data_IF_630367853487
#
_entry.id   IF_630367853487
#
_cell.length_a   1.000
_cell.length_b   1.000
_cell.length_c   1.000
_cell.angle_alpha   90.00
_cell.angle_beta   90.00
_cell.angle_gamma   90.00
#
_symmetry.space_group_name_H-M   'P 1'
#
loop_
_entity.id
_entity.type
_entity.pdbx_description
1 polymer ?
#
# COMPACT_ATOMS: atom_id res chain seq x y z
N UNK A 1 -26.90 -13.35 11.11
CA UNK A 1 -25.37 -13.43 11.25
C UNK A 1 -24.52 -13.91 12.14
N UNK A 2 -23.70 -14.62 11.83
CA UNK A 2 -23.19 -15.52 12.60
C UNK A 2 -21.51 -14.12 13.56
N UNK A 3 -21.82 -14.55 14.55
CA UNK A 3 -20.55 -13.10 15.02
C UNK A 3 -19.01 -13.66 14.62
N UNK A 4 -17.76 -12.37 14.28
CA UNK A 4 -16.99 -12.74 13.77
C UNK A 4 -16.38 -13.25 15.39
N UNK A 5 -15.50 -14.11 15.54
CA UNK A 5 -14.90 -15.05 16.32
C UNK A 5 -13.83 -14.44 17.10
N UNK A 6 -13.81 -14.34 18.14
CA UNK A 6 -12.68 -13.81 18.89
C UNK A 6 -11.04 -14.58 18.80
N UNK A 7 -11.66 -16.01 19.28
CA UNK A 7 -10.88 -17.26 18.73
C UNK A 7 -10.81 -18.14 18.04
N UNK A 8 -10.21 -18.61 17.36
CA UNK A 8 -9.76 -19.78 16.18
C UNK A 8 -9.40 -20.63 17.00
N UNK A 9 -9.08 -22.22 16.83
CA UNK A 9 -7.94 -22.87 17.20
C UNK A 9 -7.30 -22.44 16.43
N UNK A 10 -5.58 -22.80 16.57
CA UNK A 10 -4.41 -22.95 16.24
C UNK A 10 -3.74 -24.15 15.81
N UNK A 11 -4.03 -24.78 14.56
CA UNK A 11 -3.25 -26.08 14.54
C UNK A 11 -1.98 -26.00 14.44
N UNK A 12 -1.17 -26.27 15.78
CA UNK A 12 0.56 -25.37 15.78
C UNK A 12 1.08 -26.86 14.63
N UNK A 13 0.40 -27.86 14.61
CA UNK A 13 1.13 -29.28 14.26
C UNK A 13 1.33 -28.79 12.46
N UNK A 14 0.37 -27.86 11.58
CA UNK A 14 0.91 -27.64 10.56
C UNK A 14 2.12 -26.61 10.25
N UNK A 15 2.48 -26.61 11.45
CA UNK A 15 3.81 -25.69 11.45
C UNK A 15 4.80 -26.13 12.32
N UNK A 16 5.21 -27.30 12.23
CA UNK A 16 6.24 -27.97 12.78
C UNK A 16 7.29 -28.20 11.81
N UNK A 17 8.81 -27.89 12.70
CA UNK A 17 9.56 -27.32 11.90
C UNK A 17 10.40 -28.75 10.97
N UNK A 18 10.33 -29.80 11.06
CA UNK A 18 10.25 -30.97 10.24
C UNK A 18 9.38 -31.56 9.52
N UNK A 19 8.07 -30.52 9.55
CA UNK A 19 7.41 -30.98 8.30
C UNK A 19 8.22 -30.83 6.73
N UNK A 20 8.04 -31.76 5.97
CA UNK A 20 8.31 -32.15 4.34
C UNK A 20 7.17 -31.00 3.89
N UNK A 21 8.41 -30.32 2.42
CA UNK A 21 8.07 -29.21 1.93
C UNK A 21 6.79 -30.00 1.21
N UNK A 22 6.29 -31.09 0.64
CA UNK A 22 5.03 -31.48 0.06
C UNK A 22 3.89 -31.34 0.98
N UNK A 23 4.37 -31.44 1.84
CA UNK A 23 3.11 -31.06 2.80
C UNK A 23 3.11 -29.84 3.77
N UNK A 24 3.66 -28.61 3.23
CA UNK A 24 3.24 -27.62 3.30
C UNK A 24 2.28 -27.00 2.84
N UNK A 25 1.25 -26.67 3.50
CA UNK A 25 0.17 -25.81 2.70
C UNK A 25 0.82 -24.57 2.11
N UNK A 26 0.08 -23.96 1.26
CA UNK A 26 0.57 -22.48 0.72
C UNK A 26 -1.06 -21.93 0.46
N UNK A 27 -1.43 -20.80 1.30
CA UNK A 27 -2.63 -19.73 1.58
C UNK A 27 -2.23 -19.11 0.45
N UNK A 28 -3.33 -18.08 -0.01
CA UNK A 28 -3.52 -16.71 -0.60
C UNK A 28 -3.08 -17.30 -2.34
N UNK A 29 -3.16 -18.52 -2.73
CA UNK A 29 -2.52 -19.34 -3.65
C UNK A 29 -1.10 -18.59 -3.79
N UNK A 30 -0.30 -18.12 -3.04
CA UNK A 30 0.88 -18.24 -3.17
C UNK A 30 2.02 -19.60 -3.65
N UNK A 31 2.92 -19.49 -4.63
CA UNK A 31 4.13 -20.66 -4.88
C UNK A 31 4.44 -21.13 -3.77
N UNK A 32 4.40 -22.26 -3.54
CA UNK A 32 5.08 -23.33 -2.12
C UNK A 32 6.23 -22.97 -2.31
N UNK A 33 6.91 -23.36 -4.05
CA UNK A 33 8.55 -22.90 -3.87
C UNK A 33 9.26 -21.52 -3.37
N UNK A 34 9.60 -20.96 -2.61
CA UNK A 34 9.90 -19.64 -1.85
C UNK A 34 11.10 -19.29 -2.57
N UNK A 35 11.47 -18.34 -3.76
CA UNK A 35 12.58 -18.01 -4.45
C UNK A 35 13.35 -16.23 -4.09
N UNK A 36 14.12 -15.83 -3.78
CA UNK A 36 14.58 -15.12 -3.93
C UNK A 36 15.47 -14.41 -5.25
N UNK A 37 15.14 -13.39 -5.47
CA UNK A 37 15.70 -12.41 -6.23
C UNK A 37 17.56 -12.37 -6.19
N UNK A 38 18.24 -12.62 -7.07
CA UNK A 38 20.08 -12.52 -6.82
C UNK A 38 20.26 -11.39 -6.67
N UNK A 39 19.37 -10.46 -7.05
CA UNK A 39 20.13 -9.00 -7.47
C UNK A 39 19.18 -8.18 -6.22
N UNK A 40 18.01 -8.59 -5.33
CA UNK A 40 17.43 -8.08 -4.33
C UNK A 40 17.34 -8.96 -3.98
N UNK A 41 16.47 -7.84 -2.75
CA UNK A 41 16.03 -9.37 -1.23
C UNK A 41 15.04 -9.52 -1.38
N UNK A 42 13.80 -8.83 -2.38
CA UNK A 42 12.81 -9.62 -3.03
C UNK A 42 12.62 -11.03 -3.39
N UNK A 43 11.17 -11.86 -2.45
CA UNK A 43 11.02 -13.05 -3.21
C UNK A 43 9.54 -12.95 -3.97
N UNK A 44 9.74 -14.40 -4.64
CA UNK A 44 8.48 -14.70 -5.29
C UNK A 44 6.93 -14.67 -4.44
N UNK A 45 7.23 -14.74 -3.25
CA UNK A 45 6.05 -14.26 -2.37
C UNK A 45 5.09 -12.99 -2.08
N UNK A 46 5.73 -11.96 -2.82
CA UNK A 46 5.23 -10.73 -3.07
C UNK A 46 4.04 -10.61 -3.96
N UNK A 47 2.54 -10.21 -3.57
CA UNK A 47 1.74 -10.10 -4.16
C UNK A 47 1.98 -8.70 -4.96
N UNK A 48 1.30 -9.27 -6.50
CA UNK A 48 1.23 -7.91 -7.31
C UNK A 48 -0.12 -7.06 -7.29
N UNK A 49 -0.74 -5.90 -7.35
CA UNK A 49 -1.65 -5.58 -7.59
C UNK A 49 -2.72 -5.24 -7.91
N UNK A 50 -3.77 -6.08 -7.18
CA UNK A 50 -5.06 -6.55 -7.80
C UNK A 50 -6.50 -5.17 -7.77
N UNK A 51 -7.32 -5.87 -8.47
CA UNK A 51 -8.96 -4.98 -7.97
C UNK A 51 -9.24 -5.00 -6.65
N UNK A 52 -8.58 -4.21 -6.29
CA UNK A 52 -9.40 -4.23 -4.83
C UNK A 52 -10.60 -4.15 -3.89
N UNK A 53 -11.49 -3.94 -4.76
CA UNK A 53 -12.96 -4.12 -4.01
C UNK A 53 -13.19 -5.54 -4.60
N UNK A 54 -12.52 -6.33 -5.15
CA UNK A 54 -12.68 -7.72 -5.82
C UNK A 54 -12.16 -9.03 -4.17
N UNK A 55 -11.57 -7.96 -3.53
CA UNK A 55 -10.87 -9.06 -2.63
C UNK A 55 -11.13 -9.56 -1.23
N UNK A 56 -11.32 -10.71 -1.27
CA UNK A 56 -12.12 -12.09 -0.21
C UNK A 56 -10.99 -12.78 0.56
N UNK A 57 -11.06 -13.45 1.39
CA UNK A 57 -10.94 -14.54 2.39
C UNK A 57 -10.20 -15.74 0.99
N UNK A 58 -10.79 -16.01 -0.02
CA UNK A 58 -10.75 -16.40 -0.85
C UNK A 58 -9.43 -16.38 -1.94
N UNK A 59 -9.48 -14.98 -2.26
CA UNK A 59 -8.73 -14.10 -3.11
C UNK A 59 -7.55 -15.16 -3.39
N UNK A 60 -6.92 -15.56 -4.93
CA UNK A 60 -6.29 -16.46 -5.36
C UNK A 60 -5.13 -14.68 -5.56
N UNK A 61 -3.60 -14.46 -5.50
CA UNK A 61 -3.00 -13.74 -5.19
C UNK A 61 -1.93 -13.72 -6.45
N UNK A 62 -1.92 -13.25 -7.52
CA UNK A 62 -1.13 -13.36 -8.58
C UNK A 62 0.64 -12.71 -7.80
N UNK A 63 1.51 -13.61 -7.55
CA UNK A 63 2.69 -12.73 -7.06
C UNK A 63 3.80 -12.28 -8.44
N UNK A 64 5.19 -11.68 -7.84
CA UNK A 64 5.86 -11.47 -8.32
C UNK A 64 6.84 -12.57 -9.28
N UNK A 65 7.15 -12.45 -10.56
CA UNK A 65 8.01 -13.60 -11.36
C UNK A 65 9.33 -12.77 -10.68
N UNK A 66 9.56 -14.22 -10.47
CA UNK A 66 11.29 -14.30 -10.75
C UNK A 66 11.79 -15.01 -12.07
N UNK A 67 12.90 -14.22 -13.41
CA UNK A 67 12.43 -15.20 -14.08
C UNK A 67 13.77 -16.54 -13.88
N UNK A 68 13.85 -17.23 -14.92
CA UNK A 68 14.46 -18.19 -15.04
C UNK A 68 16.09 -17.72 -14.88
N UNK A 69 16.66 -16.65 -15.12
CA UNK A 69 18.31 -16.25 -14.79
C UNK A 69 18.10 -15.66 -12.87
N UNK A 70 17.27 -16.02 -12.20
CA UNK A 70 16.93 -15.68 -11.05
C UNK A 70 16.61 -14.09 -10.77
N UNK A 71 16.56 -13.12 -11.53
CA UNK A 71 16.13 -11.73 -11.42
C UNK A 71 14.93 -11.67 -11.29
N UNK A 72 14.13 -10.55 -10.24
CA UNK A 72 12.77 -10.46 -10.46
C UNK A 72 12.32 -9.52 -11.43
N UNK A 73 11.52 -9.24 -11.67
CA UNK A 73 10.55 -7.92 -12.94
C UNK A 73 11.35 -6.78 -12.36
N UNK A 74 10.90 -6.30 -11.53
CA UNK A 74 11.38 -5.34 -10.81
C UNK A 74 12.81 -4.89 -10.98
N UNK A 75 13.68 -5.72 -11.08
CA UNK A 75 15.41 -5.93 -11.03
C UNK A 75 15.28 -5.77 -12.57
N UNK A 76 14.82 -6.16 -13.23
CA UNK A 76 14.69 -5.84 -14.67
C UNK A 76 14.22 -4.75 -15.45
N UNK A 77 13.17 -4.11 -14.82
CA UNK A 77 12.62 -2.62 -15.09
C UNK A 77 13.58 -1.84 -14.93
N UNK A 78 14.35 -2.18 -13.62
CA UNK A 78 15.26 -0.89 -13.56
C UNK A 78 16.75 -0.58 -14.86
N UNK A 79 17.02 -2.33 -15.07
CA UNK A 79 17.91 -2.28 -15.71
C UNK A 79 17.62 -1.70 -16.95
N UNK A 80 16.08 -1.90 -17.75
CA UNK A 80 15.83 -1.20 -18.82
C UNK A 80 15.77 0.25 -18.20
N UNK A 81 15.63 0.64 -17.20
CA UNK A 81 15.81 2.40 -17.24
C UNK A 81 17.68 2.85 -16.91
N UNK A 82 18.75 1.65 -16.72
CA UNK A 82 20.09 1.87 -16.59
C UNK A 82 20.81 2.20 -17.71
N UNK A 83 20.39 0.80 -18.21
CA UNK A 83 20.95 0.21 -19.64
C UNK A 83 21.01 1.31 -20.87
N UNK A 84 20.27 2.23 -20.63
CA UNK A 84 19.80 3.30 -21.99
C UNK A 84 18.72 2.50 -22.91
N UNK A 85 18.23 1.41 -22.53
CA UNK A 85 16.90 0.85 -22.96
C UNK A 85 15.96 2.10 -23.16
N UNK A 86 15.33 3.14 -22.49
CA UNK A 86 14.57 4.35 -22.51
C UNK A 86 15.57 5.42 -23.16
N UNK A 87 15.11 5.83 -24.13
CA UNK A 87 14.80 7.27 -24.45
C UNK A 87 14.21 8.50 -23.76
N UNK A 88 14.79 8.80 -22.47
CA UNK A 88 14.31 9.57 -21.73
C UNK A 88 14.19 10.81 -22.37
N UNK A 89 14.87 11.32 -22.62
CA UNK A 89 14.76 12.68 -24.03
C UNK A 89 13.40 12.73 -24.86
N UNK A 90 13.42 11.64 -25.56
CA UNK A 90 12.04 10.81 -26.20
C UNK A 90 10.75 11.24 -25.20
N UNK A 91 10.92 10.39 -24.38
CA UNK A 91 9.89 10.59 -22.80
C UNK A 91 9.63 11.86 -22.73
N UNK A 92 10.38 12.55 -22.39
CA UNK A 92 10.61 14.09 -21.63
C UNK A 92 9.19 14.78 -22.99
N UNK A 93 10.25 14.80 -24.48
CA UNK A 93 9.04 15.66 -25.21
C UNK A 93 7.53 14.64 -25.38
N UNK A 94 7.63 13.81 -25.44
CA UNK A 94 6.13 13.15 -25.22
C UNK A 94 5.39 14.04 -24.36
N UNK A 95 5.85 14.08 -22.90
CA UNK A 95 5.30 14.58 -22.03
C UNK A 95 5.11 16.37 -21.83
N UNK A 96 5.50 17.04 -22.69
CA UNK A 96 5.98 18.14 -23.05
C UNK A 96 4.87 18.17 -24.04
N UNK A 97 4.24 17.59 -25.33
CA UNK A 97 3.19 17.83 -26.23
C UNK A 97 2.37 16.83 -25.35
N UNK A 98 2.03 16.38 -24.63
CA UNK A 98 0.72 16.14 -23.97
C UNK A 98 0.57 17.15 -22.80
N UNK A 99 1.13 17.92 -22.07
CA UNK A 99 1.25 18.94 -21.46
C UNK A 99 0.62 20.49 -22.38
N UNK A 100 1.32 20.25 -23.69
CA UNK A 100 0.61 21.50 -24.35
C UNK A 100 -0.87 21.03 -25.16
N UNK A 101 -1.39 20.00 -25.22
CA UNK A 101 -2.58 19.43 -25.64
C UNK A 101 -3.19 19.46 -24.69
N UNK A 102 -3.12 19.59 -23.43
CA UNK A 102 -4.03 19.41 -22.68
C UNK A 102 -4.07 21.28 -21.66
N UNK A 103 -2.53 22.10 -21.51
CA UNK A 103 -2.84 22.93 -20.93
C UNK A 103 -3.82 24.13 -21.16
N UNK A 104 -4.22 24.79 -20.10
CA UNK A 104 -5.46 25.78 -20.51
C UNK A 104 -4.90 27.58 -20.41
N UNK A 105 -5.30 27.95 -20.90
CA UNK A 105 -4.88 29.79 -20.97
C UNK A 105 -5.74 30.49 -20.21
N UNK A 106 -7.43 29.76 -19.97
CA UNK A 106 -8.32 30.83 -19.21
C UNK A 106 -7.96 30.90 -17.74
N UNK A 107 -6.82 29.94 -16.94
CA UNK A 107 -6.49 30.02 -15.45
C UNK A 107 -7.60 28.91 -14.92
N UNK A 108 -8.01 28.15 -15.74
CA UNK A 108 -8.75 26.85 -14.86
C UNK A 108 -8.00 25.87 -14.89
N UNK A 109 -8.12 24.47 -14.25
CA UNK A 109 -7.26 23.46 -14.13
C UNK A 109 -7.35 22.60 -14.90
N UNK A 110 -6.13 22.55 -15.08
CA UNK A 110 -5.81 21.33 -17.05
C UNK A 110 -4.96 20.15 -16.62
N UNK A 111 -5.06 19.69 -15.01
CA UNK A 111 -4.44 18.31 -14.61
C UNK A 111 -4.96 17.99 -13.42
N UNK A 112 -5.01 17.11 -13.14
CA UNK A 112 -5.11 16.86 -11.54
C UNK A 112 -4.07 16.03 -10.68
N UNK A 113 -3.96 16.21 -9.90
CA UNK A 113 -2.57 15.25 -8.89
C UNK A 113 -2.83 14.77 -7.76
N UNK A 114 -3.64 13.48 -7.30
CA UNK A 114 -3.56 12.97 -6.52
C UNK A 114 -2.48 12.55 -5.45
N UNK A 115 -2.66 13.18 -3.99
CA UNK A 115 -1.34 12.56 -3.16
C UNK A 115 -1.53 13.49 -1.88
N UNK A 116 -1.06 12.64 -0.84
CA UNK A 116 -1.03 13.12 0.82
C UNK A 116 -0.46 14.06 1.17
N UNK A 117 0.46 15.09 0.38
CA UNK A 117 1.87 15.45 1.22
C UNK A 117 3.54 14.91 0.93
N UNK A 118 2.84 13.52 0.39
CA UNK A 118 4.28 12.81 0.89
C UNK A 118 4.95 13.32 -0.66
N UNK A 119 6.17 12.91 -0.80
CA UNK A 119 7.70 13.64 -1.50
C UNK A 119 6.97 13.18 -2.52
N UNK A 120 6.55 11.90 -3.26
CA UNK A 120 6.28 12.01 -4.16
C UNK A 120 5.03 12.75 -5.22
N UNK A 121 4.03 12.70 -4.15
CA UNK A 121 3.10 13.95 -5.04
C UNK A 121 3.33 15.47 -5.08
N UNK A 122 4.09 15.50 -3.66
CA UNK A 122 4.88 17.09 -4.08
C UNK A 122 5.65 17.13 -5.12
N UNK A 123 6.59 16.32 -5.46
CA UNK A 123 7.44 16.24 -6.96
C UNK A 123 6.39 16.34 -8.09
N UNK A 124 5.75 15.59 -8.40
CA UNK A 124 4.69 15.68 -8.83
C UNK A 124 4.07 16.80 -9.41
N UNK A 125 3.06 17.15 -8.45
CA UNK A 125 2.05 18.50 -8.51
C UNK A 125 3.47 19.95 -8.77
N UNK A 126 4.73 19.96 -8.54
CA UNK A 126 5.58 20.75 -8.52
C UNK A 126 6.23 21.02 -9.89
N UNK A 127 6.78 19.71 -9.92
CA UNK A 127 7.41 19.28 -11.80
C UNK A 127 6.25 20.07 -12.74
N UNK A 128 4.95 19.33 -12.46
CA UNK A 128 3.57 19.67 -13.69
C UNK A 128 3.84 21.39 -13.58
N UNK A 129 3.78 21.66 -12.75
CA UNK A 129 3.40 23.59 -12.46
C UNK A 129 4.29 23.82 -12.90
N UNK A 130 5.70 23.84 -12.76
CA UNK A 130 7.13 24.85 -12.66
C UNK A 130 7.50 24.57 -13.57
N UNK A 131 7.76 23.34 -14.77
CA UNK A 131 8.50 22.82 -15.44
C UNK A 131 7.56 22.93 -16.75
N UNK A 132 6.71 22.30 -16.66
CA UNK A 132 5.52 22.23 -17.60
C UNK A 132 4.93 22.93 -17.50
N UNK A 133 4.21 24.27 -16.42
CA UNK A 133 3.28 25.31 -16.97
C UNK A 133 1.83 24.81 -16.87
N UNK A 134 1.72 23.57 -16.03
CA UNK A 134 0.30 23.27 -15.81
C UNK A 134 0.01 23.78 -14.77
N UNK A 135 -1.26 23.76 -14.46
CA UNK A 135 -2.23 24.36 -13.62
C UNK A 135 -2.60 23.16 -12.91
N UNK A 136 -2.23 22.64 -11.86
CA UNK A 136 -3.03 20.89 -11.56
C UNK A 136 -3.77 21.08 -10.13
N UNK A 137 -5.05 20.78 -10.29
CA UNK A 137 -5.76 20.76 -9.14
C UNK A 137 -5.18 19.63 -7.85
N UNK A 138 -4.71 19.80 -6.24
CA UNK A 138 -4.42 18.77 -6.13
C UNK A 138 -5.61 17.96 -5.15
N UNK A 139 -5.70 16.74 -4.79
CA UNK A 139 -6.73 15.85 -4.55
C UNK A 139 -6.02 15.32 -3.10
N UNK A 140 -6.38 14.79 -1.76
CA UNK A 140 -6.17 14.30 -1.44
C UNK A 140 -7.17 13.26 -0.18
N UNK A 141 -7.03 11.92 -0.60
CA UNK A 141 -7.49 10.80 0.27
C UNK A 141 -7.20 10.96 1.86
N UNK A 142 -8.21 11.38 2.38
CA UNK A 142 -7.01 11.35 4.35
C UNK A 142 -6.92 9.84 4.63
N UNK A 143 -5.60 9.77 5.16
CA UNK A 143 -5.48 8.72 5.99
C UNK A 143 -6.70 8.16 7.05
N UNK A 144 -6.23 7.17 7.52
CA UNK A 144 -6.83 6.69 8.65
C UNK A 144 -6.86 7.54 10.23
N UNK A 145 -5.64 7.88 10.47
CA UNK A 145 -4.80 8.77 11.78
C UNK A 145 -3.75 9.34 11.35
N UNK A 146 -3.84 10.74 11.13
CA UNK A 146 -2.54 11.35 10.99
C UNK A 146 -1.13 11.40 11.82
N UNK A 147 -0.32 11.14 11.23
CA UNK A 147 0.60 11.65 12.06
C UNK A 147 1.10 13.02 12.01
N UNK A 148 1.47 13.87 12.93
CA UNK A 148 1.65 14.88 13.17
C UNK A 148 2.70 15.92 11.72
N UNK A 149 3.61 14.92 11.59
CA UNK A 149 4.48 15.55 10.48
C UNK A 149 3.95 15.26 9.49
N UNK A 150 3.22 13.90 9.14
CA UNK A 150 2.47 13.74 8.02
C UNK A 150 1.45 15.79 7.38
N UNK A 151 0.66 15.44 8.80
CA UNK A 151 -0.13 16.54 8.54
C UNK A 151 0.44 18.01 8.05
N UNK A 152 1.57 18.08 8.74
CA UNK A 152 2.85 19.64 8.26
C UNK A 152 3.22 19.29 7.19
N UNK A 153 3.67 18.33 6.43
CA UNK A 153 3.70 17.84 5.46
C UNK A 153 2.90 18.27 4.20
N UNK A 154 1.65 17.62 4.39
CA UNK A 154 0.51 18.22 3.81
C UNK A 154 0.26 19.91 3.74
N UNK A 155 0.23 20.35 4.86
CA UNK A 155 0.05 21.84 4.81
C UNK A 155 1.37 22.62 4.24
N UNK A 156 2.42 22.06 4.33
CA UNK A 156 3.44 22.54 3.57
C UNK A 156 3.51 22.56 1.57
N UNK A 157 2.80 21.22 1.57
CA UNK A 157 2.69 20.82 0.13
C UNK A 157 1.67 22.06 -0.03
N UNK A 158 0.58 22.20 0.28
CA UNK A 158 -0.49 23.24 0.04
C UNK A 158 0.14 24.31 -0.06
N UNK A 159 1.17 25.25 0.54
CA UNK A 159 1.58 26.57 0.84
C UNK A 159 2.75 26.77 0.15
N UNK A 160 3.41 25.85 -0.66
CA UNK A 160 3.90 25.87 -1.66
C UNK A 160 3.54 26.36 -2.86
N UNK A 161 2.18 26.31 -2.97
CA UNK A 161 1.41 26.68 -3.84
C UNK A 161 0.18 26.03 -4.47
N UNK A 162 -0.18 25.35 -4.12
CA UNK A 162 -1.21 24.80 -4.48
C UNK A 162 -2.68 24.75 -3.87
N UNK A 163 -3.64 24.37 -4.84
CA UNK A 163 -5.40 24.03 -4.01
C UNK A 163 -5.19 22.50 -3.82
N UNK A 164 -6.16 22.33 -3.00
CA UNK A 164 -6.39 21.19 -2.29
C UNK A 164 -7.66 20.65 -2.12
N UNK A 165 -8.11 19.21 -2.55
CA UNK A 165 -9.31 19.20 -2.15
C UNK A 165 -8.98 17.56 -1.20
N UNK A 166 -9.11 18.20 -0.05
CA UNK A 166 -8.84 16.84 1.06
C UNK A 166 -10.56 16.05 1.28
N UNK A 167 -10.67 15.23 1.05
CA UNK A 167 -11.53 14.40 1.47
C UNK A 167 -11.26 13.08 2.28
N UNK A 168 -12.16 13.44 4.10
CA UNK A 168 -11.61 13.00 4.74
C UNK A 168 -13.51 12.17 4.65
N UNK A 169 -13.38 10.67 4.79
CA UNK A 169 -14.63 9.82 5.05
C UNK A 169 -15.30 10.16 5.94
N UNK A 170 -16.01 9.43 6.56
CA UNK A 170 -16.84 9.33 7.23
C UNK A 170 -16.48 8.49 8.24
N UNK A 171 -15.67 8.93 9.40
CA UNK A 171 -14.61 8.57 10.24
C UNK A 171 -15.47 6.92 11.21
N UNK A 172 -16.95 7.11 11.01
CA UNK A 172 -17.14 5.84 11.41
C UNK A 172 -17.62 4.69 10.58
N UNK A 173 -17.73 4.92 9.26
CA UNK A 173 -17.70 4.11 8.47
C UNK A 173 -16.75 3.10 8.00
N UNK A 174 -15.75 4.30 7.74
CA UNK A 174 -13.92 4.50 7.32
C UNK A 174 -13.38 3.42 8.59
N UNK A 175 -13.75 3.63 9.95
CA UNK A 175 -13.39 2.82 11.26
C UNK A 175 -13.92 1.26 11.13
N UNK A 176 -15.26 1.36 11.10
CA UNK A 176 -15.69 -0.17 11.03
C UNK A 176 -15.38 -0.91 9.43
N UNK A 177 -15.27 0.00 8.25
CA UNK A 177 -14.41 -1.15 7.30
C UNK A 177 -12.81 -1.32 7.51
N UNK A 178 -12.03 -0.30 8.08
CA UNK A 178 -10.71 -1.19 8.64
C UNK A 178 -11.01 -2.01 9.71
N UNK A 179 -11.49 -2.42 10.47
CA UNK A 179 -12.01 -3.22 11.48
C UNK A 179 -12.21 -4.35 10.89
N UNK A 180 -13.34 -4.44 9.70
CA UNK A 180 -13.79 -5.42 9.13
C UNK A 180 -12.82 -6.36 8.18
N UNK A 181 -11.33 -5.55 7.46
CA UNK A 181 -10.43 -5.67 6.58
C UNK A 181 -9.73 -5.94 7.48
N UNK A 182 -9.44 -5.42 8.45
CA UNK A 182 -8.52 -6.34 9.71
C UNK A 182 -8.58 -7.65 10.20
N UNK A 183 -9.93 -8.07 10.32
CA UNK A 183 -10.54 -9.58 10.66
C UNK A 183 -10.55 -10.29 9.47
N UNK A 184 -11.14 -9.96 8.44
CA UNK A 184 -11.78 -11.03 7.57
C UNK A 184 -10.59 -11.36 6.86
N UNK A 185 -9.71 -9.85 6.64
CA UNK A 185 -8.50 -10.46 5.38
C UNK A 185 -7.23 -10.09 6.11
N UNK A 186 -7.20 -9.40 6.90
CA UNK A 186 -5.81 -9.34 8.21
C UNK A 186 -5.08 -8.08 6.96
N UNK A 187 -5.90 -7.24 6.55
CA UNK A 187 -5.41 -6.00 6.11
C UNK A 187 -5.74 -4.79 5.91
N UNK A 188 -5.64 -4.37 7.18
CA UNK A 188 -6.21 -2.61 7.78
C UNK A 188 -5.79 -1.92 6.80
N UNK A 189 -5.37 -1.87 5.27
CA UNK A 189 -5.21 -0.83 5.33
C UNK A 189 -6.06 -0.65 3.60
N UNK A 190 -6.69 -1.91 3.35
CA UNK A 190 -7.62 -1.97 2.38
C UNK A 190 -9.01 -0.68 2.16
N UNK A 191 -9.50 -0.46 3.45
CA UNK A 191 -10.10 0.82 2.94
C UNK A 191 -9.09 2.14 2.20
N UNK A 192 -8.39 2.50 2.75
CA UNK A 192 -7.41 3.64 2.54
C UNK A 192 -7.10 3.30 0.46
N UNK A 193 -6.55 2.08 0.35
CA UNK A 193 -6.41 1.73 -1.11
C UNK A 193 -7.17 1.84 -1.89
N UNK A 194 -8.84 1.74 -1.65
CA UNK A 194 -9.95 1.98 -2.55
C UNK A 194 -10.36 3.43 -2.14
N UNK A 195 -9.94 4.19 -1.28
CA UNK A 195 -10.35 5.74 -1.22
C UNK A 195 -9.18 6.33 -2.24
N UNK A 196 -7.34 6.17 -2.29
CA UNK A 196 -6.56 6.03 -3.10
C UNK A 196 -6.78 6.28 -5.09
N UNK A 197 -7.48 4.67 -4.72
CA UNK A 197 -7.66 4.18 -6.40
C UNK A 197 -8.80 5.38 -7.21
N UNK A 198 -10.00 5.04 -5.72
CA UNK A 198 -11.16 5.84 -6.55
C UNK A 198 -11.26 7.45 -6.58
N UNK A 199 -10.91 7.92 -5.45
CA UNK A 199 -10.94 8.99 -5.78
C UNK A 199 -10.38 10.52 -6.69
N UNK A 200 -9.54 10.38 -7.37
CA UNK A 200 -9.11 10.94 -8.09
C UNK A 200 -9.88 10.82 -9.53
N UNK A 201 -9.67 9.79 -10.17
CA UNK A 201 -10.80 9.85 -11.36
C UNK A 201 -12.66 10.74 -11.18
N UNK A 202 -12.63 10.12 -10.16
CA UNK A 202 -13.91 10.85 -10.01
C UNK A 202 -14.03 11.87 -9.53
N UNK A 203 -12.93 12.90 -9.07
CA UNK A 203 -12.66 13.98 -9.01
C UNK A 203 -12.92 14.48 -10.33
N UNK A 204 -11.68 14.12 -11.24
CA UNK A 204 -11.53 14.64 -12.51
C UNK A 204 -12.50 14.58 -13.52
N UNK A 205 -13.51 13.94 -13.10
CA UNK A 205 -14.72 14.28 -14.23
C UNK A 205 -15.63 14.89 -13.32
N UNK A 206 -16.08 15.23 -12.10
CA UNK A 206 -16.71 15.91 -11.46
C UNK A 206 -16.15 17.40 -11.72
N UNK A 207 -15.04 17.71 -11.90
CA UNK A 207 -14.11 18.76 -12.73
C UNK A 207 -13.78 19.21 -13.73
N UNK A 208 -14.15 18.37 -14.49
CA UNK A 208 -14.49 18.17 -15.92
C UNK A 208 -12.60 18.56 -16.20
N UNK A 209 -11.55 17.94 -15.97
CA UNK A 209 -10.40 17.74 -15.92
C UNK A 209 -9.98 16.31 -16.46
N UNK A 210 -9.70 16.28 -17.66
CA UNK A 210 -9.53 15.25 -18.60
C UNK A 210 -8.11 14.13 -18.27
N UNK A 211 -6.86 15.16 -17.28
CA UNK A 211 -5.99 14.47 -17.21
C UNK A 211 -5.80 13.96 -15.59
N UNK A 212 -5.18 13.27 -15.76
CA UNK A 212 -4.73 12.71 -14.08
C UNK A 212 -3.57 12.21 -13.98
N UNK A 213 -2.38 12.82 -13.19
CA UNK A 213 -1.11 11.82 -12.89
C UNK A 213 -1.27 11.39 -11.66
N UNK A 214 -0.91 10.01 -11.51
CA UNK A 214 -0.23 9.22 -10.55
C UNK A 214 1.96 9.35 -10.42
N UNK A 215 2.08 8.63 -9.61
CA UNK A 215 3.85 8.54 -9.79
C UNK A 215 3.75 7.78 -10.97
N UNK A 216 4.69 6.60 -9.95
CA UNK A 216 5.32 5.70 -10.23
C UNK A 216 4.35 4.65 -10.68
N UNK A 217 4.72 3.85 -11.63
CA UNK A 217 3.87 2.24 -12.16
C UNK A 217 4.04 1.41 -11.38
N UNK A 218 3.05 0.70 -10.96
CA UNK A 218 3.11 -0.60 -9.95
C UNK A 218 4.16 -1.74 -10.61
N UNK A 219 4.56 -1.15 -11.95
CA UNK A 219 5.87 -2.76 -12.33
C UNK A 219 7.15 -2.07 -11.36
N UNK A 220 7.03 -1.04 -11.11
CA UNK A 220 8.49 -0.27 -10.50
C UNK A 220 8.87 -1.20 -9.28
N UNK A 221 7.23 -1.82 -8.68
CA UNK A 221 7.03 -2.30 -7.25
C UNK A 221 7.11 -4.01 -7.31
N UNK A 222 6.99 -4.13 -9.17
CA UNK A 222 7.36 -5.92 -9.15
C UNK A 222 5.91 -6.96 -9.85
N UNK A 223 5.35 -5.77 -10.20
CA UNK A 223 4.00 -6.09 -10.78
C UNK A 223 4.54 -6.45 -12.75
N UNK A 224 3.97 -7.18 -13.31
CA UNK A 224 4.47 -8.06 -14.89
C UNK A 224 5.59 -6.46 -15.28
N UNK A 225 6.43 -6.83 -15.73
CA UNK A 225 7.32 -5.31 -16.73
C UNK A 225 6.71 -4.83 -17.92
N UNK A 226 6.02 -5.38 -18.46
CA UNK A 226 4.91 -5.09 -19.78
C UNK A 226 4.42 -4.11 -19.45
N UNK A 227 3.70 -3.64 -17.92
CA UNK A 227 2.94 -2.61 -17.62
C UNK A 227 3.83 -1.50 -17.77
N UNK A 228 5.26 -1.53 -17.98
CA UNK A 228 5.88 -0.02 -18.05
C UNK A 228 5.74 0.04 -19.50
N UNK A 229 5.21 -0.33 -20.54
CA UNK A 229 5.24 0.02 -22.02
C UNK A 229 4.26 0.92 -22.42
N UNK A 230 3.45 1.15 -21.78
CA UNK A 230 2.44 2.01 -21.20
C UNK A 230 2.12 3.35 -20.43
N UNK A 231 1.86 4.65 -20.72
CA UNK A 231 2.03 5.55 -19.56
C UNK A 231 0.38 5.10 -18.99
N UNK A 232 -0.65 4.98 -19.63
CA UNK A 232 -1.82 4.92 -19.24
C UNK A 232 -2.42 4.00 -18.01
N UNK A 233 -3.09 3.92 -16.64
CA UNK A 233 -3.17 3.13 -16.00
C UNK A 233 -4.45 2.44 -16.43
N UNK A 234 -4.21 1.27 -16.19
CA UNK A 234 -5.61 0.16 -16.55
C UNK A 234 -7.08 0.34 -15.72
N UNK A 235 -7.77 0.80 -16.46
CA UNK A 235 -9.06 1.06 -15.82
C UNK A 235 -9.92 0.99 -15.25
N UNK A 236 -9.39 -1.07 -15.19
CA UNK A 236 -10.30 -1.74 -14.40
C UNK A 236 -10.05 -1.60 -12.41
N UNK A 237 -8.63 -0.72 -12.41
CA UNK A 237 -8.27 -0.45 -10.79
C UNK A 237 -9.33 0.39 -10.57
N UNK A 238 -10.06 1.07 -11.46
CA UNK A 238 -10.77 2.30 -10.80
C UNK A 238 -11.89 2.59 -11.63
N UNK A 239 -12.32 1.56 -12.45
CA UNK A 239 -13.71 1.86 -12.77
C UNK A 239 -14.45 0.32 -13.03
N UNK A 240 -16.24 0.13 -13.12
CA UNK A 240 -16.50 -1.11 -13.05
C UNK A 240 -17.76 -1.05 -13.30
N UNK A 241 -18.46 -1.84 -14.01
CA UNK A 241 -20.46 -1.77 -14.60
C UNK A 241 -20.83 -2.82 -13.64
N UNK A 242 -20.11 -3.41 -12.69
CA UNK A 242 -21.01 -4.53 -11.86
C UNK A 242 -20.31 -4.11 -10.12
N UNK A 243 -21.63 -4.17 -9.38
CA UNK A 243 -21.47 -4.35 -8.21
C UNK A 243 -21.26 -5.31 -6.98
N UNK A 244 -21.93 -6.12 -7.84
CA UNK A 244 -22.26 -7.52 -7.09
C UNK A 244 -21.54 -8.27 -6.83
N UNK A 245 -20.15 -8.00 -7.63
CA UNK A 245 -18.29 -8.68 -7.03
C UNK A 245 -17.89 -7.33 -6.20
N UNK A 246 -18.21 -6.00 -5.56
CA UNK A 246 -17.63 -5.64 -4.64
C UNK A 246 -17.58 -6.29 -3.24
N UNK A 247 -16.67 -5.83 -2.28
CA UNK A 247 -16.05 -6.19 -1.43
C UNK A 247 -15.39 -5.42 -0.83
N UNK A 248 -15.86 -4.88 0.65
CA UNK A 248 -14.71 -3.48 1.27
C UNK A 248 -14.87 -4.70 2.76
N UNK A 249 -13.75 -4.31 3.00
CA UNK A 249 -13.15 -5.17 4.65
C UNK A 249 -13.73 -6.97 4.32
N UNK A 250 -13.57 -6.95 2.79
CA UNK A 250 -14.11 -8.60 2.91
C UNK A 250 -15.12 -9.10 2.56
N UNK A 251 -16.39 -7.78 3.05
CA UNK A 251 -17.33 -8.20 3.30
C UNK A 251 -18.46 -7.68 1.83
N UNK A 252 -19.47 -8.29 1.51
CA UNK A 252 -20.12 -7.74 0.27
C UNK A 252 -21.11 -6.26 0.39
N UNK A 253 -21.30 -5.73 -0.49
CA UNK A 253 -22.11 -4.31 -0.50
C UNK A 253 -23.53 -4.63 0.52
N UNK A 254 -24.31 -6.00 0.14
CA UNK A 254 -25.41 -6.44 0.60
C UNK A 254 -25.53 -6.65 2.23
N UNK A 255 -24.16 -7.20 2.26
CA UNK A 255 -24.05 -7.70 3.89
C UNK A 255 -23.59 -6.01 4.74
N UNK A 256 -23.02 -5.18 4.56
CA UNK A 256 -22.45 -3.90 4.57
C UNK A 256 -23.74 -3.07 4.68
N UNK A 257 -25.16 -2.87 4.05
CA UNK A 257 -26.40 -2.52 4.30
C UNK A 257 -27.31 -3.68 5.11
N UNK A 258 -26.88 -4.78 5.46
CA UNK A 258 -28.23 -5.62 5.69
C UNK A 258 -27.75 -5.85 7.59
N UNK A 259 -26.22 -6.02 7.43
CA UNK A 259 -26.15 -6.69 8.64
C UNK A 259 -25.30 -5.46 9.84
N UNK A 260 -24.78 -4.30 8.68
CA UNK A 260 -24.05 -3.69 9.43
C UNK A 260 -24.79 -1.92 9.62
N UNK A 261 -25.80 -1.94 8.86
CA UNK A 261 -26.64 -1.23 8.77
C UNK A 261 -25.68 0.22 7.95
N UNK A 262 -24.78 0.22 7.51
CA UNK A 262 -24.07 1.07 6.87
C UNK A 262 -25.27 1.95 5.38
N UNK A 263 -25.36 3.15 5.71
CA UNK A 263 -25.93 3.72 4.65
C UNK A 263 -24.86 3.69 3.34
N UNK A 264 -25.79 3.60 2.26
CA UNK A 264 -25.38 3.37 0.70
C UNK A 264 -24.87 5.23 0.15
N UNK A 265 -24.75 5.63 0.89
CA UNK A 265 -23.94 7.22 0.51
C UNK A 265 -22.71 7.43 1.34
N UNK A 266 -22.55 6.59 2.75
CA UNK A 266 -21.57 6.46 3.14
C UNK A 266 -20.39 5.47 2.39
N UNK A 267 -20.94 4.47 2.01
CA UNK A 267 -20.69 3.40 0.82
C UNK A 267 -19.89 4.03 -0.31
N UNK A 268 -20.46 4.94 -0.97
CA UNK A 268 -20.18 5.70 -2.44
C UNK A 268 -19.05 6.08 -2.83
N UNK A 269 -18.40 6.94 -1.68
CA UNK A 269 -16.57 6.87 -2.29
C UNK A 269 -15.70 6.15 -1.84
N UNK A 270 -16.08 4.79 -1.58
CA UNK A 270 -15.49 3.39 -2.20
C UNK A 270 -15.42 3.07 -3.49
N UNK A 271 -16.36 3.10 -3.79
CA UNK A 271 -16.70 2.45 -4.83
C UNK A 271 -15.99 2.92 -6.24
N UNK A 272 -15.61 1.99 -6.70
CA UNK A 272 -15.25 2.79 -8.52
C UNK A 272 -15.83 3.24 -8.92
N UNK A 273 -15.57 4.30 -9.89
CA UNK A 273 -16.26 5.24 -11.26
C UNK A 273 -16.78 4.23 -11.84
N UNK A 274 -18.31 4.44 -12.63
CA UNK A 274 -18.91 3.95 -13.41
C UNK A 274 -17.87 4.09 -14.81
N UNK A 275 -17.64 3.03 -15.93
CA UNK A 275 -17.15 3.23 -17.03
C UNK A 275 -17.79 4.84 -18.01
N UNK A 276 -18.67 4.37 -18.05
CA UNK A 276 -19.86 5.98 -19.28
C UNK A 276 -19.12 7.26 -18.51
N UNK A 277 -18.78 7.48 -16.81
CA UNK A 277 -18.53 8.60 -16.56
C UNK A 277 -17.40 8.55 -16.80
N UNK A 278 -16.21 8.20 -17.10
CA UNK A 278 -14.79 8.57 -17.21
C UNK A 278 -14.69 8.40 -18.39
N UNK A 279 -15.32 7.68 -19.71
CA UNK A 279 -15.42 7.86 -20.97
C UNK A 279 -16.14 9.29 -21.45
N UNK A 280 -16.96 9.91 -20.92
CA UNK A 280 -18.07 11.12 -20.88
C UNK A 280 -17.08 12.20 -20.87
N UNK A 281 -16.17 12.05 -19.99
CA UNK A 281 -15.41 13.49 -19.84
C UNK A 281 -13.74 12.98 -20.19
N UNK A 282 -13.45 12.39 -20.72
CA UNK A 282 -12.33 11.86 -21.80
C UNK A 282 -11.45 11.50 -20.49
N UNK A 283 -11.32 10.77 -19.51
CA UNK A 283 -10.66 10.93 -18.41
C UNK A 283 -9.57 9.65 -18.65
N UNK A 284 -7.95 10.26 -18.77
CA UNK A 284 -6.86 9.18 -18.61
C UNK A 284 -6.39 9.81 -17.45
N UNK A 285 -5.82 8.26 -16.94
CA UNK A 285 -4.86 8.20 -15.67
C UNK A 285 -3.74 7.82 -16.51
N UNK A 286 -2.64 9.26 -16.26
CA UNK A 286 -1.53 8.22 -16.41
C UNK A 286 -0.66 8.44 -15.38
N UNK A 287 0.52 7.63 -15.90
CA UNK A 287 1.81 7.38 -15.26
C UNK A 287 3.28 8.61 -14.80
N UNK A 288 3.54 9.75 -14.68
CA UNK A 288 4.56 10.43 -14.55
C UNK A 288 5.80 9.95 -14.88
N UNK A 289 5.90 9.14 -13.91
CA UNK A 289 7.10 7.92 -14.10
C UNK A 289 7.51 7.29 -14.82
N UNK A 290 6.86 7.33 -15.55
CA UNK A 290 6.95 7.02 -17.62
C UNK A 290 7.70 8.14 -18.36
N UNK A 291 7.33 8.93 -18.03
CA UNK A 291 7.42 10.76 -18.95
C UNK A 291 9.31 10.51 -18.22
N UNK A 292 9.16 11.05 -16.88
CA UNK A 292 10.51 11.21 -15.70
C UNK A 292 11.21 9.90 -15.25
N UNK A 293 12.29 10.41 -15.55
CA UNK A 293 13.28 9.13 -14.54
C UNK A 293 13.07 9.22 -12.84
N UNK A 294 12.22 8.59 -12.83
CA UNK A 294 11.72 8.57 -11.31
C UNK A 294 12.83 8.18 -10.15
N UNK A 295 12.91 9.01 -9.47
CA UNK A 295 14.03 8.44 -8.36
C UNK A 295 13.56 8.76 -6.93
N UNK A 296 13.17 7.71 -6.12
CA UNK A 296 12.11 8.13 -4.93
C UNK A 296 12.96 9.16 -3.87
N UNK A 297 14.27 8.76 -3.42
CA UNK A 297 15.46 9.83 -2.87
C UNK A 297 15.79 10.70 -3.61
N UNK A 298 15.54 11.26 -4.79
CA UNK A 298 15.92 12.33 -5.51
C UNK A 298 14.32 13.13 -5.36
N UNK A 299 13.20 12.55 -5.33
CA UNK A 299 11.47 13.13 -5.40
C UNK A 299 11.98 13.66 -3.54
N UNK A 300 12.35 12.93 -2.89
CA UNK A 300 12.75 13.29 -1.25
C UNK A 300 13.86 14.60 -1.26
N UNK A 301 14.94 14.52 -1.82
CA UNK A 301 15.87 15.99 -1.70
C UNK A 301 14.84 17.20 -2.38
N UNK A 302 14.26 16.92 -3.50
CA UNK A 302 13.73 17.95 -4.05
C UNK A 302 12.30 18.47 -3.23
N UNK A 303 11.67 17.55 -2.79
CA UNK A 303 10.65 17.82 -1.90
C UNK A 303 11.34 19.03 -0.76
N UNK A 304 12.37 18.71 -0.24
CA UNK A 304 12.59 19.34 1.38
C UNK A 304 12.88 20.24 0.19
N UNK A 305 13.66 20.96 -0.71
CA UNK A 305 14.07 22.21 -1.27
C UNK A 305 12.82 22.67 -1.58
N UNK A 306 12.31 22.54 -2.16
CA UNK A 306 10.91 23.43 -3.16
C UNK A 306 10.08 23.19 -2.22
N UNK A 307 9.29 22.68 -1.36
CA UNK A 307 8.29 22.66 -0.40
C UNK A 307 8.25 22.29 1.48
N UNK A 308 9.80 22.28 1.57
CA UNK A 308 9.37 22.54 2.83
C UNK A 308 9.73 21.15 3.48
N UNK A 309 9.50 19.26 2.69
CA UNK A 309 9.45 18.49 3.30
C UNK A 309 9.78 17.96 4.52
N UNK A 310 9.40 17.66 5.38
CA UNK A 310 10.15 17.09 6.71
C UNK A 310 9.60 15.56 7.10
N UNK A 311 11.01 14.86 7.35
CA UNK A 311 10.96 13.50 6.92
C UNK A 311 10.45 12.97 8.77
N UNK A 312 9.74 11.85 8.80
CA UNK A 312 9.55 11.85 10.57
C UNK A 312 10.56 12.16 11.42
N UNK A 313 10.43 12.37 13.11
CA UNK A 313 11.43 12.11 13.78
C UNK A 313 12.47 10.81 13.94
N UNK A 314 11.73 9.88 13.59
CA UNK A 314 12.50 8.92 14.03
C UNK A 314 12.02 7.64 12.96
N UNK A 315 12.98 6.74 13.09
CA UNK A 315 12.49 5.56 11.84
C UNK A 315 11.22 5.09 12.12
N UNK A 316 10.65 4.71 10.74
CA UNK A 316 9.43 3.79 10.78
C UNK A 316 9.49 2.30 11.42
N UNK A 317 8.77 1.71 11.94
CA UNK A 317 8.92 0.30 12.48
C UNK A 317 8.61 -0.64 11.99
N UNK A 318 9.48 -1.57 11.48
CA UNK A 318 9.82 -2.24 10.68
C UNK A 318 10.82 -1.91 9.25
N UNK A 319 11.18 -1.05 9.57
CA UNK A 319 12.43 -0.29 8.66
C UNK A 319 13.07 0.26 9.25
N UNK A 320 14.28 0.89 8.71
CA UNK A 320 15.47 2.15 8.79
C UNK A 320 15.06 3.35 8.17
N UNK A 321 13.50 3.26 6.88
CA UNK A 321 13.16 4.55 6.41
C UNK A 321 12.85 5.61 7.20
N UNK A 322 12.78 7.15 7.31
CA UNK A 322 12.03 7.94 8.25
C UNK A 322 11.27 9.00 6.88
N UNK A 323 11.17 8.56 5.60
CA UNK A 323 10.67 9.92 4.88
C UNK A 323 9.65 9.06 3.46
N UNK A 324 9.39 7.59 3.72
CA UNK A 324 8.47 6.97 2.92
C UNK A 324 6.92 6.44 3.90
N UNK A 325 5.77 7.13 3.57
CA UNK A 325 4.36 6.55 4.06
C UNK A 325 4.48 7.05 5.51
N UNK A 326 4.97 8.15 5.79
CA UNK A 326 4.99 8.51 7.54
C UNK A 326 3.43 9.37 7.77
N UNK A 327 2.76 9.54 6.67
CA UNK A 327 1.77 10.06 7.18
C UNK A 327 0.08 9.91 7.58
N UNK A 328 0.39 7.88 7.60
CA UNK A 328 -0.92 7.40 8.42
C UNK A 328 -0.47 6.77 9.78
N UNK A 329 -0.74 6.70 10.84
CA UNK A 329 -0.81 6.35 11.81
C UNK A 329 -0.93 4.90 11.39
N UNK A 330 -1.49 3.92 10.77
CA UNK A 330 -2.02 2.32 10.40
C UNK A 330 -0.77 1.78 9.61
N UNK A 331 0.29 2.64 9.13
CA UNK A 331 1.15 2.05 7.94
C UNK A 331 1.52 0.73 8.47
N UNK A 332 2.70 1.21 10.09
CA UNK A 332 3.26 0.26 10.34
C UNK A 332 2.27 -1.21 10.05
N UNK A 333 1.36 -1.19 11.19
CA UNK A 333 0.21 -2.42 10.76
C UNK A 333 0.25 -2.78 9.68
N UNK A 334 0.34 -2.34 8.33
CA UNK A 334 -0.17 -2.33 6.99
C UNK A 334 0.80 -3.08 6.82
N UNK A 335 2.27 -3.03 6.54
CA UNK A 335 3.60 -3.77 6.61
C UNK A 335 3.75 -4.62 7.55
N UNK A 336 3.37 -4.48 8.90
CA UNK A 336 3.32 -5.95 10.07
C UNK A 336 1.99 -7.01 9.38
N UNK A 337 1.18 -6.95 9.00
CA UNK A 337 0.81 -7.56 8.19
C UNK A 337 0.88 -8.49 7.13
N UNK A 338 1.20 -7.50 6.15
CA UNK A 338 2.23 -7.79 4.99
C UNK A 338 3.10 -9.09 5.30
N UNK A 339 3.79 -8.69 6.21
CA UNK A 339 5.11 -9.79 6.87
C UNK A 339 4.80 -11.10 7.11
N UNK A 340 3.10 -11.05 7.85
CA UNK A 340 2.41 -12.24 8.59
C UNK A 340 1.96 -13.30 7.61
N UNK A 341 1.45 -12.46 6.60
CA UNK A 341 0.98 -13.41 4.97
C UNK A 341 1.96 -13.97 4.34
N UNK A 342 2.98 -12.99 3.81
CA UNK A 342 3.72 -12.80 2.56
C UNK A 342 4.79 -13.13 2.80
N UNK A 343 5.36 -13.11 4.47
CA UNK A 343 6.93 -13.48 4.75
C UNK A 343 7.95 -12.37 3.91
N UNK A 344 7.64 -10.91 4.13
CA UNK A 344 7.98 -9.83 3.38
C UNK A 344 7.69 -8.84 4.20
N UNK A 345 8.37 -7.74 4.82
CA UNK A 345 8.40 -6.54 5.45
C UNK A 345 8.71 -5.62 4.94
N UNK A 346 8.02 -4.25 5.54
CA UNK A 346 8.59 -2.69 5.13
C UNK A 346 9.78 -2.77 4.41
N UNK A 347 10.48 -3.44 5.24
CA UNK A 347 12.26 -3.14 5.11
C UNK A 347 12.66 -3.90 3.63
N UNK A 348 12.49 -5.31 3.33
CA UNK A 348 12.22 -6.01 2.15
C UNK A 348 12.37 -4.94 0.65
N UNK A 349 10.90 -4.52 1.02
CA UNK A 349 10.14 -3.25 0.19
C UNK A 349 11.18 -2.11 -0.13
N UNK A 350 11.85 -1.34 0.92
CA UNK A 350 12.32 -0.33 0.61
C UNK A 350 13.59 -0.56 0.20
N UNK A 351 14.56 -1.81 0.89
CA UNK A 351 15.67 -2.07 0.74
C UNK A 351 15.82 -2.30 -0.77
N UNK A 352 14.78 -3.18 -1.29
CA UNK A 352 14.75 -3.59 -2.80
C UNK A 352 14.73 -2.25 -3.48
N UNK A 353 14.08 -1.83 -3.53
CA UNK A 353 14.49 -0.17 -4.28
C UNK A 353 14.93 0.55 -4.26
N UNK A 354 15.74 0.88 -2.96
CA UNK A 354 17.34 1.63 -2.53
C UNK A 354 18.29 0.74 -3.04
N UNK A 355 18.06 -0.52 -3.60
CA UNK A 355 19.46 -1.32 -4.21
C UNK A 355 19.47 -1.11 -5.77
N UNK A 356 17.73 -1.13 -6.33
CA UNK A 356 17.45 -0.97 -7.49
C UNK A 356 17.78 0.39 -8.01
N UNK A 357 17.96 2.10 -6.67
CA UNK A 357 18.42 2.58 -7.47
C UNK A 357 19.98 2.90 -6.73
N UNK A 358 21.20 1.99 -6.74
CA UNK A 358 22.64 2.18 -6.44
C UNK A 358 22.68 2.80 -4.91
N UNK A 359 21.86 3.03 -4.37
CA UNK A 359 22.04 3.53 -3.00
C UNK A 359 22.04 2.69 -1.57
N UNK A 360 22.25 1.48 -1.63
CA UNK A 360 22.78 0.71 -0.68
C UNK A 360 22.94 -0.77 -1.71
N UNK A 361 24.30 -1.65 -1.22
CA UNK A 361 24.36 -2.91 -1.71
C UNK A 361 23.32 -4.36 -1.40
N UNK A 362 23.62 -5.26 -1.73
CA UNK A 362 22.82 -6.32 -1.42
C UNK A 362 22.97 -6.95 -0.17
N UNK A 363 24.08 -6.66 -0.06
CA UNK A 363 24.81 -7.23 1.64
C UNK A 363 24.31 -6.31 2.44
N UNK A 364 24.50 -4.96 2.39
CA UNK A 364 23.46 -4.46 3.34
C UNK A 364 22.20 -3.97 3.17
N UNK A 365 21.15 -4.28 2.31
CA UNK A 365 19.92 -4.85 2.36
C UNK A 365 19.54 -6.08 3.16
N UNK A 366 20.53 -7.43 3.06
CA UNK A 366 20.17 -7.92 4.07
C UNK A 366 20.17 -7.87 5.26
N UNK A 367 21.23 -7.33 5.74
CA UNK A 367 21.57 -7.23 7.14
C UNK A 367 20.89 -6.31 7.55
N UNK A 368 19.51 -5.42 7.04
CA UNK A 368 18.60 -4.54 7.63
C UNK A 368 17.98 -5.01 7.35
N UNK A 369 17.22 -5.96 6.47
CA UNK A 369 15.88 -7.24 6.49
C UNK A 369 15.91 -7.84 7.99
N UNK A 370 17.41 -8.48 8.29
CA UNK A 370 17.22 -9.21 9.31
C UNK A 370 17.49 -8.56 10.27
N UNK A 371 17.96 -6.81 10.86
CA UNK A 371 17.98 -6.30 11.78
C UNK A 371 15.96 -5.97 11.57
N UNK A 372 15.53 -5.61 10.95
CA UNK A 372 13.76 -5.00 10.90
C UNK A 372 12.75 -5.32 10.51
N UNK A 373 13.35 -6.61 9.75
CA UNK A 373 11.53 -6.72 8.96
C UNK A 373 10.72 -7.94 9.75
N UNK A 374 9.52 -8.00 10.33
CA UNK A 374 8.80 -8.04 11.12
C UNK A 374 8.92 -7.83 12.81
N UNK A 375 9.56 -6.69 12.60
CA UNK A 375 9.74 -5.79 13.95
C UNK A 375 7.69 -5.47 14.35
N UNK A 376 7.31 -5.51 15.85
CA UNK A 376 5.95 -5.13 15.87
C UNK A 376 5.64 -3.44 16.56
N UNK A 377 4.88 -3.37 15.29
CA UNK A 377 4.72 -1.71 15.08
C UNK A 377 3.73 -1.74 16.75
N UNK A 378 4.42 -1.00 17.57
CA UNK A 378 3.99 -0.68 19.28
C UNK A 378 3.88 0.84 19.23
N UNK A 379 4.66 1.84 18.52
CA UNK A 379 4.75 3.23 18.48
C UNK A 379 3.11 4.14 18.48
N UNK A 380 2.42 3.06 18.29
CA UNK A 380 1.25 3.62 17.74
C UNK A 380 0.00 2.83 18.24
N UNK A 381 0.76 1.62 18.45
CA UNK A 381 -0.48 0.54 18.83
C UNK A 381 -1.46 1.24 19.56
N UNK A 382 -1.64 1.56 20.89
CA UNK A 382 -2.50 2.19 21.21
C UNK A 382 -4.17 3.10 20.29
N UNK A 383 -3.31 3.78 20.08
CA UNK A 383 -4.31 4.53 19.18
C UNK A 383 -4.98 3.88 18.38
N UNK A 384 -4.00 2.89 17.45
CA UNK A 384 -4.64 1.65 16.48
C UNK A 384 -6.04 0.69 17.52
N UNK A 385 -5.39 0.28 18.36
CA UNK A 385 -6.26 -0.69 19.06
C UNK A 385 -7.53 -0.17 19.26
N UNK A 386 -7.47 1.10 19.95
CA UNK A 386 -8.53 2.24 19.80
C UNK A 386 -9.23 2.59 18.80
N UNK A 387 -8.47 2.84 17.47
CA UNK A 387 -9.37 3.15 16.27
C UNK A 387 -9.89 1.74 15.98
N UNK A 388 -9.28 0.94 15.81
CA UNK A 388 -10.05 -0.93 15.19
C UNK A 388 -11.11 -1.16 16.69
N UNK A 389 -11.45 -0.25 17.33
CA UNK A 389 -12.30 -0.90 18.51
C UNK A 389 -13.70 -0.30 17.70
N UNK A 390 -14.78 -1.28 18.09
CA UNK A 390 -16.22 -0.76 18.33
C UNK A 390 -17.06 -0.87 19.12
N UNK A 391 -17.32 0.48 19.55
CA UNK A 391 -18.17 0.60 20.79
C UNK A 391 -19.96 0.51 20.47
N UNK A 392 -20.67 0.25 21.49
CA UNK A 392 -21.86 -0.21 21.03
C UNK A 392 -22.87 1.54 20.66
N UNK A 393 -22.25 2.74 21.40
CA UNK A 393 -22.51 4.29 21.28
C UNK A 393 -22.74 4.28 19.82
N UNK A 394 -21.38 4.27 19.52
CA UNK A 394 -21.37 4.86 17.63
C UNK A 394 -21.77 3.56 16.49
N UNK A 395 -21.45 2.33 17.39
CA UNK A 395 -22.18 1.35 15.98
C UNK A 395 -22.99 0.17 16.83
N UNK A 396 -24.00 0.44 17.31
CA UNK A 396 -25.16 -0.49 18.01
C UNK A 396 -25.23 -1.34 16.67
N UNK A 397 -25.50 -1.46 16.00
CA UNK A 397 -25.72 -2.72 14.88
C UNK A 397 -24.11 -3.72 14.81
N UNK A 398 -23.29 -3.14 14.05
CA UNK A 398 -21.75 -3.34 13.98
C UNK A 398 -21.48 -4.25 15.28
N UNK A 399 -21.69 -3.32 16.52
CA UNK A 399 -20.66 -3.69 17.61
C UNK A 399 -21.54 -5.26 18.04
N UNK A 400 -22.98 -6.07 17.79
CA UNK A 400 -23.30 -7.43 17.72
C UNK A 400 -23.00 -8.73 16.63
N UNK A 401 -22.32 -8.03 15.82
CA UNK A 401 -21.49 -8.85 15.26
C UNK A 401 -20.28 -9.40 15.05
N UNK A 402 -19.66 -8.91 16.21
CA UNK A 402 -18.31 -8.88 16.73
C UNK A 402 -18.54 -9.88 18.32
N UNK A 403 -18.28 -10.96 18.43
CA UNK A 403 -17.62 -11.75 19.80
C UNK A 403 -16.81 -11.12 20.95
N UNK A 404 -15.97 -10.25 20.12
CA UNK A 404 -14.93 -8.79 21.44
C UNK A 404 -15.01 -7.91 20.65
N UNK A 405 -15.84 -6.62 20.44
CA UNK A 405 -15.73 -5.59 20.14
C UNK A 405 -14.68 -4.97 20.11
N UNK A 406 -14.04 -4.68 21.25
CA UNK A 406 -12.99 -4.16 21.68
C UNK A 406 -11.59 -4.80 20.76
N UNK A 407 -10.53 -4.72 20.13
CA UNK A 407 -9.40 -4.78 19.86
C UNK A 407 -8.26 -4.09 21.09
N UNK A 408 -7.57 -5.32 20.94
CA UNK A 408 -6.17 -5.24 21.65
C UNK A 408 -5.05 -6.26 21.47
N UNK A 409 -4.25 -6.20 21.60
CA UNK A 409 -2.68 -6.87 21.13
C UNK A 409 -2.81 -8.04 20.90
N UNK A 410 -3.51 -8.84 22.26
CA UNK A 410 -3.62 -10.28 22.45
C UNK A 410 -4.78 -10.82 21.15
N UNK A 411 -6.01 -10.27 20.55
CA UNK A 411 -6.44 -10.22 19.43
C UNK A 411 -5.81 -10.16 18.13
N UNK A 412 -5.12 -9.21 18.09
CA UNK A 412 -4.70 -8.50 17.07
C UNK A 412 -3.74 -10.21 16.43
N UNK A 413 -2.70 -10.01 17.91
CA UNK A 413 -1.44 -11.38 17.39
C UNK A 413 -2.21 -12.85 17.48
N UNK A 414 -3.65 -12.99 17.95
CA UNK A 414 -4.24 -14.27 17.65
C UNK A 414 -5.08 -14.02 16.15
N UNK A 415 -5.43 -13.06 15.55
CA UNK A 415 -5.73 -12.74 14.49
C UNK A 415 -3.98 -12.89 13.61
N UNK A 416 -2.83 -12.61 13.94
CA UNK A 416 -2.02 -13.00 13.00
C UNK A 416 -1.86 -14.30 12.57
N UNK A 417 -1.62 -14.73 13.48
CA UNK A 417 -1.25 -16.46 13.77
C UNK A 417 -2.86 -17.28 13.11
N UNK A 418 -3.96 -16.58 12.71
CA UNK A 418 -4.56 -17.36 11.70
C UNK A 418 -4.35 -17.14 10.40
N UNK A 419 -3.49 -16.07 10.26
CA UNK A 419 -2.97 -15.89 8.62
C UNK A 419 -1.64 -16.04 8.40
N UNK A 420 -1.07 -16.70 9.48
CA UNK A 420 0.36 -17.84 8.66
C UNK A 420 0.44 -18.53 7.97
N UNK A 421 0.98 -18.44 6.78
CA UNK A 421 1.15 -19.13 5.60
C UNK A 421 1.86 -20.57 6.23
N UNK A 422 1.79 -21.88 6.30
CA UNK A 422 2.56 -23.39 6.66
C UNK A 422 4.17 -23.08 5.95
N UNK A 423 4.44 -22.86 4.77
CA UNK A 423 4.90 -22.87 3.93
C UNK A 423 5.86 -21.87 4.60
N UNK A 424 5.82 -20.48 4.73
CA UNK A 424 6.35 -19.63 5.27
C UNK A 424 6.77 -19.57 6.33
N UNK A 425 5.45 -20.06 7.09
CA UNK A 425 6.25 -20.23 8.99
C UNK A 425 5.94 -21.28 9.52
N UNK A 426 7.05 -21.34 10.47
CA UNK A 426 7.48 -22.71 11.34
C UNK A 426 7.08 -22.46 12.94
N UNK A 427 6.78 -22.84 13.81
CA UNK A 427 6.27 -22.89 15.15
C UNK A 427 7.68 -23.44 15.74
N UNK A 428 8.61 -23.09 16.55
CA UNK A 428 9.86 -23.96 16.83
C UNK A 428 10.38 -22.97 18.51
N UNK A 429 10.26 -23.58 19.87
CA UNK A 429 10.81 -23.11 20.79
C UNK A 429 9.60 -21.89 21.11
N UNK A 430 8.09 -22.37 21.17
CA UNK A 430 7.48 -20.95 21.37
C UNK A 430 7.64 -19.97 20.44
N UNK A 431 8.08 -19.71 19.51
CA UNK A 431 8.23 -18.65 18.71
C UNK A 431 8.14 -19.05 17.01
N UNK A 432 7.32 -18.01 16.49
CA UNK A 432 7.57 -17.94 15.50
C UNK A 432 8.43 -17.16 14.44
N UNK A 433 8.74 -18.56 13.63
CA UNK A 433 10.19 -18.21 12.86
C UNK A 433 10.01 -18.20 11.67
N UNK A 434 10.60 -17.51 10.09
CA UNK A 434 10.19 -17.97 8.80
C UNK A 434 11.29 -19.37 8.76
N UNK A 435 10.39 -19.91 8.00
CA UNK A 435 11.47 -20.88 6.81
C UNK A 435 12.44 -20.60 6.33
N UNK A 436 12.11 -19.44 5.36
CA UNK A 436 13.18 -19.00 4.58
C UNK A 436 13.82 -17.46 4.54
N UNK A 437 14.42 -16.57 4.36
CA UNK A 437 14.26 -15.49 4.49
C UNK A 437 16.28 -14.83 3.14
N UNK A 438 16.13 -13.90 3.11
CA UNK A 438 17.10 -13.27 2.02
C UNK A 438 18.70 -13.34 3.15
N UNK A 439 18.68 -13.44 4.30
CA UNK A 439 19.64 -13.74 5.12
C UNK A 439 20.31 -14.91 5.88
N UNK A 440 21.14 -15.01 6.10
CA UNK A 440 21.46 -15.98 7.37
C UNK A 440 21.39 -15.94 9.01
N UNK A 441 20.95 -17.31 9.18
CA UNK A 441 20.61 -16.94 11.01
C UNK A 441 19.05 -16.20 10.89
N UNK A 442 18.91 -16.34 12.54
CA UNK A 442 17.71 -15.85 12.90
C UNK A 442 17.56 -14.46 12.79
N UNK A 443 16.03 -14.10 12.84
CA UNK A 443 15.99 -12.71 12.68
C UNK A 443 16.46 -11.98 14.04
N UNK A 444 16.79 -10.57 13.86
CA UNK A 444 17.00 -9.85 15.26
C UNK A 444 15.94 -9.24 16.03
N UNK A 445 14.32 -9.67 14.91
CA UNK A 445 13.03 -9.03 15.83
C UNK A 445 12.59 -10.14 15.57
N UNK A 446 12.93 -10.88 16.82
CA UNK A 446 12.22 -12.26 16.96
C UNK A 446 10.73 -11.56 17.05
N UNK A 447 9.69 -12.33 16.46
CA UNK A 447 8.09 -12.01 16.94
C UNK A 447 8.24 -13.24 18.03
N UNK A 448 7.49 -12.73 19.18
CA UNK A 448 7.01 -13.59 20.42
C UNK A 448 7.67 -13.71 21.79
N UNK A 449 9.08 -13.09 21.11
CA UNK A 449 9.79 -13.01 22.48
C UNK A 449 9.32 -11.98 23.55
N UNK A 450 8.76 -12.69 24.98
CA UNK A 450 8.39 -12.41 26.27
C UNK A 450 9.02 -11.41 26.64
N UNK A 451 10.30 -11.34 26.65
CA UNK A 451 11.46 -10.15 26.98
C UNK A 451 11.68 -8.94 26.60
N UNK A 452 10.47 -8.48 25.41
CA UNK A 452 9.94 -7.21 25.34
C UNK A 452 11.39 -6.08 25.21
N UNK A 453 12.07 -6.92 23.77
CA UNK A 453 13.78 -6.10 23.74
C UNK A 453 13.14 -5.21 22.20
N UNK A 454 12.64 -4.11 22.68
CA UNK A 454 11.50 -3.25 21.26
C UNK A 454 12.19 -1.90 21.59
N UNK A 455 13.13 -1.73 22.63
CA UNK A 455 13.08 -0.15 23.45
C UNK A 455 14.77 -0.05 23.84
N UNK A 456 15.52 -0.59 23.66
CA UNK A 456 16.89 -0.94 24.05
C UNK A 456 17.99 -0.53 22.87
N UNK A 457 18.17 0.08 21.80
CA UNK A 457 18.56 0.65 20.44
C UNK A 457 19.20 1.84 20.71
#
# INVERSE_FOLDING_TARGET
MEKLPRYVDIDYSKYAPDLPEDQLEAYYGLPKHVQFCKECVMSNQKPNSCYEFEHTIDSIKKTMVIQEDGVCDACHACHNKANGHIDWALREKELRELCDEYRKNDGSYDCLVPGSGGKDSFYAAHLLKYKYGMHPLTVTWAPHIYTPWGWENMQAWIHAGFDNYLCTPNGQTHRLLTRLATENLFHPFQPFILGQKQLAPKMAAKFGIPLVFYGENEAEFGNPIADNNSALRDEHFFAVNDYDHIYLGGVSLRQLEEDYKIDKADLAIYLPSETSNLEKNHIQVRYLGYYEKWHPQGAYYYSVEHGGFRPAPERTQGTYSKYNSIDDKIDDFFYYTTYIKYGIGRTTYDAAQEIRNEEITLDEAKALCKKFDGEYPDRFEKEIMQYLSIDKQHFPHAYQCFEQPKMDREYFMHLADRFRSPHLWKWEDNMWKLRHTPYEGDSEVLWGDPKGTHHEI
#
